data_IF_467085021645
#
_entry.id   IF_467085021645
#
_cell.length_a   1.000
_cell.length_b   1.000
_cell.length_c   1.000
_cell.angle_alpha   90.00
_cell.angle_beta   90.00
_cell.angle_gamma   90.00
#
_symmetry.space_group_name_H-M   'P 1'
#
loop_
_entity.id
_entity.type
_entity.pdbx_description
1 polymer ?
#
# COMPACT_ATOMS: atom_id res chain seq x y z
N UNK A 1 -8.19 9.10 -15.96
CA UNK A 1 -6.93 9.86 -15.02
C UNK A 1 -6.97 9.82 -13.91
N UNK A 2 -6.04 9.48 -13.31
CA UNK A 2 -6.61 9.07 -11.30
C UNK A 2 -6.59 10.58 -11.13
N UNK A 3 -7.25 10.80 -9.90
CA UNK A 3 -7.13 11.94 -9.31
C UNK A 3 -6.99 11.53 -7.45
N UNK A 4 -6.59 12.57 -6.96
CA UNK A 4 -6.21 12.46 -5.16
C UNK A 4 -7.49 12.00 -4.80
N UNK A 5 -7.60 12.39 -3.27
CA UNK A 5 -8.65 12.68 -2.22
C UNK A 5 -9.63 14.04 -2.63
N UNK A 6 -8.57 14.86 -3.52
CA UNK A 6 -8.70 16.03 -2.99
C UNK A 6 -9.45 16.66 -4.60
N UNK A 7 -9.62 15.51 -5.47
CA UNK A 7 -9.98 15.78 -6.71
C UNK A 7 -8.77 16.15 -7.70
N UNK A 8 -7.81 16.22 -7.31
CA UNK A 8 -6.54 17.19 -7.70
C UNK A 8 -6.01 15.98 -9.04
N UNK A 9 -5.48 16.35 -10.11
CA UNK A 9 -4.40 15.01 -10.70
C UNK A 9 -3.42 14.88 -10.12
N UNK A 10 -3.14 13.60 -10.43
CA UNK A 10 -2.34 12.92 -9.85
C UNK A 10 -0.76 13.18 -10.57
N UNK A 11 0.10 13.46 -9.77
CA UNK A 11 1.18 14.04 -10.63
C UNK A 11 2.55 14.14 -9.81
N UNK A 12 3.93 13.44 -10.07
CA UNK A 12 4.83 13.85 -9.55
C UNK A 12 5.63 15.14 -9.02
N UNK A 13 4.99 16.21 -9.93
CA UNK A 13 5.11 17.59 -9.35
C UNK A 13 4.12 18.62 -8.67
N UNK A 14 3.17 17.41 -8.07
CA UNK A 14 2.41 18.14 -6.82
C UNK A 14 2.30 16.67 -5.45
N UNK A 15 3.84 15.98 -5.49
CA UNK A 15 3.72 15.10 -4.67
C UNK A 15 2.49 14.23 -3.96
N UNK A 16 1.63 13.54 -4.83
CA UNK A 16 0.78 13.48 -4.45
C UNK A 16 0.62 11.88 -5.10
N UNK A 17 1.74 11.02 -5.48
CA UNK A 17 1.92 10.20 -6.25
C UNK A 17 2.81 9.27 -5.29
N UNK A 18 2.39 7.92 -5.09
CA UNK A 18 2.92 6.91 -3.82
C UNK A 18 3.49 5.89 -5.19
N UNK A 19 4.85 5.84 -4.79
CA UNK A 19 5.47 4.73 -5.23
C UNK A 19 4.77 3.31 -5.10
N UNK A 20 4.31 2.01 -6.01
CA UNK A 20 4.24 1.42 -5.77
C UNK A 20 5.43 0.03 -5.04
N UNK A 21 6.55 0.63 -4.81
CA UNK A 21 7.42 -0.09 -4.64
C UNK A 21 7.58 0.03 -2.39
N UNK A 22 7.42 1.65 -2.79
CA UNK A 22 7.30 1.93 -1.20
C UNK A 22 5.60 1.61 -0.47
N UNK A 23 4.96 0.54 -1.54
CA UNK A 23 3.60 0.18 -0.90
C UNK A 23 4.01 -1.24 -0.84
N UNK A 24 4.93 -1.72 -1.53
CA UNK A 24 5.04 -3.31 -1.35
C UNK A 24 6.08 -3.71 -0.46
N UNK A 25 7.06 -3.14 0.10
CA UNK A 25 7.98 -2.77 1.28
C UNK A 25 7.66 -2.66 2.69
N UNK A 26 6.22 -1.53 2.37
CA UNK A 26 6.06 -1.21 3.70
C UNK A 26 6.32 0.13 3.92
N UNK A 27 6.44 1.30 3.27
CA UNK A 27 6.65 2.44 4.07
C UNK A 27 5.79 3.10 4.92
N UNK A 28 6.82 3.96 5.86
CA UNK A 28 5.64 4.22 7.47
C UNK A 28 5.56 5.91 6.83
N UNK A 29 4.09 6.45 7.11
CA UNK A 29 4.02 7.96 7.22
C UNK A 29 5.00 9.09 7.27
N UNK A 30 5.98 8.52 8.45
CA UNK A 30 7.18 10.07 8.59
C UNK A 30 7.95 9.67 7.04
N UNK A 31 8.57 8.46 7.15
CA UNK A 31 9.05 7.68 5.43
C UNK A 31 8.32 8.92 4.13
N UNK A 32 7.25 8.65 4.11
CA UNK A 32 6.64 9.25 2.77
C UNK A 32 7.10 10.86 3.27
N UNK A 33 7.03 11.22 4.14
CA UNK A 33 7.23 12.64 4.49
C UNK A 33 8.57 13.29 4.19
N UNK A 34 9.17 12.24 4.50
CA UNK A 34 10.98 12.61 4.52
C UNK A 34 10.98 12.58 2.74
N UNK A 35 10.37 11.74 2.11
CA UNK A 35 10.83 11.48 0.83
C UNK A 35 9.78 12.88 0.36
N UNK A 36 8.94 13.45 0.44
CA UNK A 36 8.54 14.65 0.12
C UNK A 36 9.05 15.85 0.40
N UNK A 37 9.86 15.65 1.59
CA UNK A 37 10.76 17.01 1.75
C UNK A 37 11.81 16.68 1.02
N UNK A 38 12.76 15.59 1.09
CA UNK A 38 13.76 15.29 0.05
C UNK A 38 13.93 15.64 -1.55
N UNK A 39 12.27 15.43 -2.11
CA UNK A 39 12.22 15.24 -3.58
C UNK A 39 12.16 17.22 -3.69
N UNK A 40 12.45 17.03 -4.81
CA UNK A 40 12.38 18.58 -5.84
C UNK A 40 11.17 19.71 -6.31
N UNK A 41 10.57 19.06 -5.25
CA UNK A 41 8.92 19.54 -5.00
C UNK A 41 9.06 21.12 -4.71
N UNK A 42 8.08 22.04 -5.18
CA UNK A 42 8.12 23.43 -4.40
C UNK A 42 7.58 23.24 -3.30
N UNK A 43 8.23 24.21 -2.64
CA UNK A 43 7.89 24.44 -1.07
C UNK A 43 6.42 25.13 -0.99
N UNK A 44 5.87 25.67 -1.45
CA UNK A 44 4.18 25.66 -1.76
C UNK A 44 3.61 24.25 -1.73
N UNK A 45 3.95 23.64 -2.44
CA UNK A 45 3.37 22.33 -2.47
C UNK A 45 3.30 21.13 -0.96
N UNK A 46 4.80 20.85 -0.93
CA UNK A 46 5.18 20.19 0.32
C UNK A 46 3.86 20.26 1.58
N UNK A 47 3.92 21.38 1.98
CA UNK A 47 2.91 21.52 2.20
C UNK A 47 1.48 20.59 2.87
N UNK A 48 0.44 20.99 1.30
CA UNK A 48 -0.60 20.06 0.66
C UNK A 48 -0.13 18.78 0.35
N UNK A 49 0.98 18.18 -0.08
CA UNK A 49 1.10 16.84 -0.44
C UNK A 49 1.29 16.21 1.18
N UNK A 50 2.18 16.87 1.98
CA UNK A 50 1.92 16.16 3.26
C UNK A 50 0.33 16.10 3.87
N UNK A 51 -0.55 17.30 4.24
CA UNK A 51 -1.73 17.07 4.47
C UNK A 51 -2.59 16.47 3.54
N UNK A 52 -2.44 15.74 2.77
CA UNK A 52 -3.00 14.95 1.83
C UNK A 52 -2.96 13.29 2.45
N UNK A 53 -1.47 13.36 3.01
CA UNK A 53 -1.01 11.82 3.02
C UNK A 53 -2.18 11.76 4.86
N UNK A 54 -2.36 12.03 5.76
CA UNK A 54 -2.87 12.50 6.98
C UNK A 54 -4.37 11.79 6.84
N UNK A 55 -4.75 12.40 6.12
CA UNK A 55 -6.74 11.78 5.97
C UNK A 55 -7.02 10.14 5.68
N UNK A 56 -5.83 9.95 5.11
CA UNK A 56 -5.87 8.74 3.90
C UNK A 56 -5.29 7.25 4.46
N UNK A 57 -3.77 8.20 5.71
CA UNK A 57 -3.54 6.70 6.26
C UNK A 57 -4.06 6.53 7.58
N UNK A 58 -4.38 5.13 7.95
CA UNK A 58 -3.80 4.04 7.40
C UNK A 58 -4.58 3.61 6.64
N UNK A 59 -6.05 4.24 5.92
CA UNK A 59 -7.51 3.13 5.19
C UNK A 59 -6.25 2.93 3.27
N UNK A 60 -5.63 3.68 3.10
CA UNK A 60 -4.97 3.62 1.82
C UNK A 60 -4.38 2.94 1.52
N UNK A 61 -2.97 2.48 2.49
CA UNK A 61 -2.10 1.37 2.37
C UNK A 61 -2.95 -0.05 2.70
N UNK A 62 -4.11 0.35 3.95
CA UNK A 62 -4.91 -0.65 3.67
C UNK A 62 -5.93 -1.53 2.96
N UNK A 63 -6.14 -0.62 1.93
CA UNK A 63 -6.65 -0.86 1.04
C UNK A 63 -6.06 -1.45 -0.21
N UNK A 64 -4.63 -0.78 -0.20
CA UNK A 64 -3.78 -1.26 -1.74
C UNK A 64 -3.33 -3.02 -0.94
N UNK A 65 -3.44 -2.51 -0.19
CA UNK A 65 -2.64 -4.21 0.47
C UNK A 65 -3.67 -4.94 0.35
N UNK A 66 -4.99 -4.97 0.38
CA UNK A 66 -6.72 -5.92 0.39
C UNK A 66 -6.49 -6.50 -0.75
N UNK A 67 -6.38 -5.23 -1.95
CA UNK A 67 -6.52 -5.57 -3.26
C UNK A 67 -5.26 -6.15 -3.86
N UNK A 68 -4.13 -5.62 -3.48
CA UNK A 68 -3.40 -6.92 -3.73
C UNK A 68 -2.81 -8.26 -3.41
N UNK A 69 -3.62 -8.11 -1.95
CA UNK A 69 -3.59 -9.71 -1.30
C UNK A 69 -4.86 -10.79 -2.81
N UNK A 70 -5.79 -9.83 -2.54
CA UNK A 70 -7.08 -10.49 -3.64
C UNK A 70 -7.04 -11.08 -4.68
N UNK A 71 -5.80 -9.73 -5.11
CA UNK A 71 -5.33 -10.01 -6.48
C UNK A 71 -4.24 -11.65 -6.55
N UNK A 72 -3.55 -11.62 -5.64
CA UNK A 72 -2.49 -12.29 -6.05
C UNK A 72 -3.23 -13.71 -5.19
N UNK A 73 -3.88 -13.49 -4.33
CA UNK A 73 -4.32 -14.73 -4.36
C UNK A 73 -5.44 -15.51 -5.61
N UNK A 74 -5.91 -14.47 -6.11
CA UNK A 74 -6.85 -15.13 -7.26
C UNK A 74 -5.99 -15.24 -8.47
N UNK A 75 -4.27 -14.86 -8.88
CA UNK A 75 -3.65 -15.14 -9.54
C UNK A 75 -3.56 -16.73 -9.04
N UNK A 76 -2.50 -16.82 -7.91
CA UNK A 76 -2.39 -17.95 -7.15
C UNK A 76 -3.69 -19.64 -7.53
N UNK A 77 -4.54 -19.35 -6.79
CA UNK A 77 -5.63 -20.22 -7.38
C UNK A 77 -6.12 -20.26 -8.91
N UNK A 78 -5.59 -19.35 -9.73
CA UNK A 78 -6.21 -19.57 -11.54
C UNK A 78 -4.71 -20.71 -11.55
N UNK A 79 -3.42 -20.44 -11.37
CA UNK A 79 -2.33 -20.77 -11.86
C UNK A 79 -1.73 -22.44 -11.22
N UNK A 80 -2.56 -22.36 -9.92
CA UNK A 80 -1.61 -23.65 -9.31
C UNK A 80 -3.18 -24.50 -8.24
N UNK A 81 -3.71 -23.89 -8.79
CA UNK A 81 -5.24 -24.54 -7.98
C UNK A 81 -5.32 -24.47 -6.95
N UNK A 82 -4.35 -23.64 -6.02
CA UNK A 82 -4.41 -23.54 -4.55
C UNK A 82 -5.74 -22.69 -4.27
N UNK A 83 -6.03 -23.12 -3.24
CA UNK A 83 -7.06 -22.41 -2.37
C UNK A 83 -6.20 -21.71 -1.18
N UNK A 84 -6.13 -20.62 -1.19
CA UNK A 84 -5.53 -20.00 -0.07
C UNK A 84 -5.52 -20.71 1.37
N UNK A 85 -7.31 -19.94 1.58
CA UNK A 85 -7.86 -20.08 2.70
C UNK A 85 -7.75 -21.70 3.73
N UNK A 86 -7.68 -22.91 2.74
CA UNK A 86 -6.93 -24.10 2.69
C UNK A 86 -5.60 -24.40 3.10
N UNK A 87 -4.49 -23.38 2.51
CA UNK A 87 -3.53 -23.96 3.08
C UNK A 87 -3.03 -23.33 3.96
N UNK A 88 -3.88 -21.77 4.33
CA UNK A 88 -3.43 -20.88 5.80
C UNK A 88 -3.88 -21.84 6.96
N UNK A 89 -5.38 -22.42 6.84
CA UNK A 89 -5.62 -23.33 7.69
C UNK A 89 -4.72 -24.66 8.01
N UNK A 90 -4.08 -25.08 7.12
CA UNK A 90 -3.40 -26.47 6.86
C UNK A 90 -1.91 -25.91 7.73
N UNK A 91 -1.59 -24.84 7.43
CA UNK A 91 -0.37 -24.38 8.00
C UNK A 91 -0.21 -24.35 9.19
N UNK A 92 -1.64 -23.14 9.71
CA UNK A 92 -1.58 -22.87 11.11
C UNK A 92 -2.23 -24.33 12.16
N UNK A 93 -2.55 -24.80 11.67
CA UNK A 93 -2.82 -26.02 12.02
C UNK A 93 -1.47 -27.05 12.45
N UNK A 94 -0.70 -27.35 11.23
CA UNK A 94 0.72 -27.31 11.50
C UNK A 94 1.85 -26.96 12.88
N UNK A 95 1.62 -25.38 12.72
CA UNK A 95 2.25 -24.93 13.58
C UNK A 95 1.68 -24.80 15.16
N UNK A 96 0.52 -25.19 15.12
CA UNK A 96 -0.11 -25.74 16.55
C UNK A 96 0.58 -26.91 17.02
N UNK A 97 0.31 -27.64 15.94
CA UNK A 97 0.52 -28.99 16.47
C UNK A 97 2.01 -29.38 16.92
N UNK A 98 3.04 -28.13 16.59
CA UNK A 98 4.56 -28.41 16.88
C UNK A 98 5.11 -27.38 17.70
N UNK A 99 3.93 -26.82 18.82
CA UNK A 99 4.01 -25.97 19.79
C UNK A 99 3.69 -26.97 21.45
N UNK A 100 3.06 -28.19 20.92
CA UNK A 100 2.48 -29.20 22.02
C UNK A 100 4.58 -30.18 21.79
#
# INVERSE_FOLDING_TARGET
MVRDAHGRKMSKSLGNVIDPMDVIYGITLEGLQEQLMASNLDRNEIKPATEGLTPGYPNVLFIVINYFKTFVSAYIKKVYGLNFLKLKKKITKLFSLRRK
#
